data_IF_953872244396
#
_entry.id   IF_953872244396
#
_cell.length_a   1.000
_cell.length_b   1.000
_cell.length_c   1.000
_cell.angle_alpha   90.00
_cell.angle_beta   90.00
_cell.angle_gamma   90.00
#
_symmetry.space_group_name_H-M   'P 1'
#
loop_
_entity.id
_entity.type
_entity.pdbx_description
1 polymer ?
#
# COMPACT_ATOMS: atom_id res chain seq x y z
N UNK A 1 24.97 -4.61 -28.73
CA UNK A 1 23.83 -4.41 -30.02
C UNK A 1 22.25 -4.27 -29.18
N UNK A 2 21.81 -4.78 -28.41
CA UNK A 2 19.85 -4.77 -27.80
C UNK A 2 20.43 -3.42 -27.21
N UNK A 3 21.08 -3.04 -26.54
CA UNK A 3 21.23 -1.67 -25.76
C UNK A 3 20.91 -0.44 -26.77
N UNK A 4 21.72 -0.77 -27.74
CA UNK A 4 21.80 0.39 -29.14
C UNK A 4 20.63 0.73 -29.43
N UNK A 5 20.09 -1.21 -30.21
CA UNK A 5 18.97 -0.78 -30.41
C UNK A 5 17.64 0.06 -29.64
N UNK A 6 17.94 -0.33 -28.43
CA UNK A 6 16.86 0.15 -27.50
C UNK A 6 16.99 1.93 -27.44
N UNK A 7 18.35 1.98 -27.35
CA UNK A 7 18.34 3.82 -27.24
C UNK A 7 17.78 4.00 -28.27
N UNK A 8 17.88 3.94 -29.23
CA UNK A 8 17.17 4.72 -30.79
C UNK A 8 16.03 4.22 -30.71
N UNK A 9 15.40 3.38 -30.30
CA UNK A 9 13.61 3.27 -30.64
C UNK A 9 13.42 4.09 -29.61
N UNK A 10 13.85 4.11 -28.24
CA UNK A 10 13.68 4.99 -27.18
C UNK A 10 13.92 6.59 -27.55
N UNK A 11 14.64 6.80 -28.43
CA UNK A 11 15.19 8.27 -28.48
C UNK A 11 14.00 8.98 -29.29
N UNK A 12 13.73 8.24 -30.22
CA UNK A 12 12.69 8.48 -31.72
C UNK A 12 11.38 8.12 -31.09
N UNK A 13 10.79 7.27 -29.82
CA UNK A 13 9.68 7.66 -29.12
C UNK A 13 9.65 9.12 -28.69
N UNK A 14 11.08 9.02 -28.10
CA UNK A 14 11.08 10.75 -27.12
C UNK A 14 10.63 12.07 -27.75
N UNK A 15 11.27 11.50 -29.02
CA UNK A 15 11.14 12.81 -30.03
C UNK A 15 9.68 12.79 -30.57
N UNK A 16 9.11 11.74 -31.27
CA UNK A 16 7.59 11.84 -31.48
C UNK A 16 6.62 11.53 -29.95
N UNK A 17 6.99 11.63 -28.85
CA UNK A 17 6.44 12.16 -28.03
C UNK A 17 6.25 13.90 -27.45
N UNK A 18 7.43 14.29 -27.79
CA UNK A 18 7.98 15.59 -27.34
C UNK A 18 7.04 16.72 -27.64
N UNK A 19 5.88 16.86 -28.34
CA UNK A 19 4.88 17.89 -28.65
C UNK A 19 3.68 17.50 -27.57
N UNK A 20 3.80 16.38 -27.29
CA UNK A 20 2.82 15.94 -26.06
C UNK A 20 3.38 16.65 -24.46
N UNK A 21 4.42 16.34 -24.30
CA UNK A 21 5.33 16.79 -23.59
C UNK A 21 5.27 18.74 -23.42
N UNK A 22 5.48 19.25 -24.56
CA UNK A 22 5.74 20.19 -24.36
C UNK A 22 4.04 20.86 -23.86
N UNK A 23 3.27 20.50 -24.78
CA UNK A 23 1.89 21.13 -24.58
C UNK A 23 1.30 20.70 -22.86
N UNK A 24 1.61 19.45 -22.40
CA UNK A 24 1.47 19.05 -21.40
C UNK A 24 1.75 20.20 -20.15
N UNK A 25 3.01 20.08 -20.56
CA UNK A 25 4.03 21.06 -19.68
C UNK A 25 3.44 22.35 -19.42
N UNK A 26 2.82 23.18 -20.85
CA UNK A 26 1.78 24.14 -20.46
C UNK A 26 0.93 24.26 -20.22
N UNK A 27 0.35 23.05 -19.89
CA UNK A 27 -1.37 23.13 -19.29
C UNK A 27 -1.48 22.54 -17.66
N UNK A 28 -0.23 21.54 -17.54
CA UNK A 28 -0.32 21.04 -16.12
C UNK A 28 0.77 21.87 -15.37
N UNK A 29 0.52 22.39 -14.57
CA UNK A 29 1.85 22.82 -13.07
C UNK A 29 2.92 22.14 -12.98
N UNK A 30 1.90 20.93 -11.77
CA UNK A 30 2.57 19.79 -11.74
C UNK A 30 3.53 19.00 -12.40
N UNK A 31 3.35 18.68 -14.02
CA UNK A 31 3.87 18.13 -15.11
C UNK A 31 5.38 19.22 -15.11
N UNK A 32 5.00 20.41 -15.80
CA UNK A 32 6.11 21.11 -15.73
C UNK A 32 7.19 21.63 -15.03
N UNK A 33 6.97 21.18 -12.98
CA UNK A 33 7.81 21.24 -12.01
C UNK A 33 8.06 19.80 -11.92
N UNK A 34 7.77 18.72 -12.49
CA UNK A 34 8.23 17.48 -12.91
C UNK A 34 9.33 17.49 -13.32
N UNK A 35 8.83 18.02 -14.82
CA UNK A 35 10.02 17.83 -15.96
C UNK A 35 11.41 17.99 -16.03
N UNK A 36 11.74 19.22 -15.41
CA UNK A 36 13.57 19.55 -15.27
C UNK A 36 14.17 18.49 -14.57
N UNK A 37 13.67 17.96 -13.09
CA UNK A 37 14.17 16.51 -12.35
C UNK A 37 14.14 15.53 -13.10
N UNK A 38 13.01 15.08 -14.51
CA UNK A 38 12.94 13.95 -15.24
C UNK A 38 13.99 13.94 -15.81
N UNK A 39 14.65 15.46 -16.32
CA UNK A 39 15.71 15.73 -17.15
C UNK A 39 16.89 15.66 -17.02
N UNK A 40 17.29 15.12 -15.32
CA UNK A 40 18.15 14.89 -14.25
C UNK A 40 19.15 16.79 -13.79
N UNK A 41 18.10 17.52 -14.05
CA UNK A 41 17.85 18.66 -13.74
C UNK A 41 17.35 19.13 -12.06
N UNK A 42 18.06 18.51 -11.11
CA UNK A 42 17.87 18.52 -9.65
C UNK A 42 18.73 19.41 -9.46
N UNK A 43 18.91 20.12 -7.74
CA UNK A 43 19.80 20.05 -7.37
C UNK A 43 19.71 18.84 -5.77
N UNK A 44 20.56 18.35 -5.24
CA UNK A 44 20.91 17.09 -4.05
C UNK A 44 21.65 17.92 -3.04
N UNK A 45 20.74 17.69 -1.94
CA UNK A 45 21.32 18.07 -0.48
C UNK A 45 22.36 16.63 -0.19
N UNK A 46 22.62 15.91 -0.62
CA UNK A 46 23.62 14.91 -0.17
C UNK A 46 25.42 14.91 -0.87
N UNK A 47 26.07 15.10 0.02
CA UNK A 47 27.85 15.10 -0.20
C UNK A 47 28.23 13.74 -0.47
N UNK A 48 27.36 12.51 0.26
CA UNK A 48 28.24 11.22 0.86
C UNK A 48 27.10 9.99 0.49
N UNK A 49 27.27 9.76 -0.53
CA UNK A 49 27.05 8.47 -0.94
C UNK A 49 25.23 7.81 -0.63
N UNK A 50 24.61 8.54 -1.03
CA UNK A 50 23.08 8.13 -0.45
C UNK A 50 22.35 6.66 -1.08
N UNK A 51 21.31 6.06 0.04
CA UNK A 51 21.07 5.40 -0.16
C UNK A 51 19.95 5.72 -1.49
N UNK A 52 20.24 5.22 -2.97
CA UNK A 52 19.09 6.10 -3.96
C UNK A 52 17.99 4.61 -4.02
N UNK A 53 16.41 5.25 -2.87
CA UNK A 53 15.28 3.98 -3.19
C UNK A 53 14.37 4.75 -4.63
N UNK A 54 14.19 3.94 -5.41
CA UNK A 54 13.15 3.79 -6.45
C UNK A 54 11.45 3.62 -6.39
N UNK A 55 10.67 4.00 -6.07
CA UNK A 55 9.67 3.27 -5.95
C UNK A 55 8.50 4.42 -6.70
N UNK A 56 8.11 3.73 -7.49
CA UNK A 56 7.31 3.82 -8.82
C UNK A 56 6.14 4.65 -8.30
N UNK A 57 4.95 4.22 -7.77
CA UNK A 57 3.56 4.31 -7.14
C UNK A 57 3.24 4.70 -5.70
N UNK A 58 1.61 5.01 -5.46
CA UNK A 58 1.91 5.25 -3.74
C UNK A 58 1.74 3.77 -3.14
N UNK A 59 1.51 2.76 -3.88
CA UNK A 59 1.53 1.50 -2.97
C UNK A 59 3.11 1.03 -2.70
N UNK A 60 4.31 1.21 -3.98
CA UNK A 60 5.33 0.78 -3.45
C UNK A 60 6.13 1.98 -2.33
N UNK A 61 5.64 3.39 -2.51
CA UNK A 61 6.13 4.03 -1.45
C UNK A 61 6.01 3.69 -0.01
N UNK A 62 4.41 3.43 0.30
CA UNK A 62 3.80 2.43 1.64
C UNK A 62 4.65 1.19 1.56
N UNK A 63 4.43 0.50 0.64
CA UNK A 63 5.72 -0.86 1.14
C UNK A 63 7.16 -0.76 1.54
N UNK A 64 7.62 0.53 1.29
CA UNK A 64 9.05 1.38 1.47
C UNK A 64 9.55 1.27 2.71
N UNK A 65 8.35 1.86 3.27
CA UNK A 65 8.19 2.58 4.50
C UNK A 65 8.98 1.68 5.85
N UNK A 66 8.34 0.29 5.92
CA UNK A 66 8.82 -0.47 7.48
C UNK A 66 10.56 -0.16 6.91
N UNK A 67 11.22 -0.86 5.49
CA UNK A 67 12.46 -0.80 5.39
C UNK A 67 13.45 0.80 5.63
N UNK A 68 12.67 1.56 4.95
CA UNK A 68 13.07 2.60 4.78
C UNK A 68 13.43 3.10 7.07
N UNK A 69 12.50 2.83 7.36
CA UNK A 69 12.64 3.02 9.10
C UNK A 69 13.27 2.01 10.20
N UNK A 70 13.62 0.56 9.47
CA UNK A 70 14.49 -0.30 9.95
C UNK A 70 16.03 0.24 9.31
N UNK A 71 16.47 0.96 8.25
CA UNK A 71 17.50 1.20 8.11
C UNK A 71 18.31 2.26 8.53
N UNK A 72 16.84 3.55 8.83
CA UNK A 72 17.27 4.76 9.93
C UNK A 72 18.08 4.26 10.88
N UNK A 73 16.77 3.28 11.62
CA UNK A 73 17.26 2.70 12.60
C UNK A 73 18.76 1.99 13.35
N UNK A 74 19.10 1.54 12.58
CA UNK A 74 20.65 0.81 12.15
C UNK A 74 21.38 1.47 12.01
N UNK A 75 21.15 2.61 10.99
CA UNK A 75 22.27 3.97 10.12
C UNK A 75 21.91 5.09 10.07
N UNK A 76 21.67 5.78 11.46
CA UNK A 76 20.58 6.88 11.49
C UNK A 76 21.41 7.94 10.74
N UNK A 77 22.67 8.42 10.64
CA UNK A 77 22.92 9.46 9.39
C UNK A 77 23.01 8.92 7.93
N UNK A 78 22.44 7.95 7.77
CA UNK A 78 22.32 7.26 5.95
C UNK A 78 21.38 8.57 5.75
N UNK A 79 22.04 8.96 4.62
CA UNK A 79 21.03 9.86 3.19
C UNK A 79 20.54 8.89 2.82
N UNK A 80 18.98 9.25 2.38
CA UNK A 80 17.86 8.61 1.54
C UNK A 80 17.87 9.45 0.33
N UNK A 81 17.85 9.04 -0.43
CA UNK A 81 17.14 9.87 -2.10
C UNK A 81 16.42 8.99 -2.27
N UNK A 82 14.65 8.98 -2.24
CA UNK A 82 13.73 8.28 -3.16
C UNK A 82 13.63 9.45 -4.24
N UNK A 83 13.09 8.13 -5.22
CA UNK A 83 12.42 8.33 -6.97
C UNK A 83 11.04 7.74 -6.67
N UNK A 84 10.43 8.58 -7.61
CA UNK A 84 8.79 7.89 -7.89
C UNK A 84 8.49 8.24 -9.45
N UNK A 85 7.53 7.66 -9.87
CA UNK A 85 7.07 7.65 -11.26
C UNK A 85 5.94 8.77 -11.21
N UNK A 86 4.97 8.34 -10.48
CA UNK A 86 4.09 9.34 -10.35
C UNK A 86 3.83 10.79 -9.11
N UNK A 87 2.64 11.48 -9.90
CA UNK A 87 2.79 12.93 -8.80
C UNK A 87 2.18 12.41 -7.83
N UNK A 88 1.25 11.56 -7.26
CA UNK A 88 0.64 11.38 -6.14
C UNK A 88 1.51 10.44 -5.47
N UNK A 89 2.45 9.55 -5.70
CA UNK A 89 3.70 8.74 -5.15
C UNK A 89 4.42 10.24 -4.94
N UNK A 90 4.93 10.89 -5.69
CA UNK A 90 5.98 11.83 -4.92
C UNK A 90 5.10 12.74 -3.69
N UNK A 91 4.13 12.97 -3.72
CA UNK A 91 3.43 13.84 -2.64
C UNK A 91 3.10 12.84 -1.35
N UNK A 92 2.64 11.46 -2.02
CA UNK A 92 2.63 10.35 -1.06
C UNK A 92 3.86 10.46 -0.15
N UNK A 93 5.36 10.41 -0.55
CA UNK A 93 6.44 10.13 -0.30
C UNK A 93 6.41 11.13 0.52
N UNK A 94 6.55 12.49 -0.01
CA UNK A 94 7.25 13.96 1.03
C UNK A 94 5.92 13.90 2.70
N UNK A 95 4.86 13.05 2.64
CA UNK A 95 3.86 13.12 3.60
C UNK A 95 3.95 12.49 4.26
N UNK A 96 4.78 11.04 4.03
CA UNK A 96 4.74 9.98 5.02
C UNK A 96 6.13 9.15 4.84
N UNK A 97 6.68 10.16 4.10
CA UNK A 97 8.23 9.32 4.47
C UNK A 97 9.22 10.71 4.97
N UNK A 98 9.16 10.96 6.50
CA UNK A 98 10.21 12.10 6.92
C UNK A 98 11.46 11.64 6.79
N UNK A 99 11.63 9.89 6.45
CA UNK A 99 13.05 9.23 6.35
C UNK A 99 13.91 9.57 4.89
N UNK A 100 13.17 9.83 4.28
CA UNK A 100 13.66 9.98 3.05
C UNK A 100 14.06 12.10 2.94
N UNK A 101 15.22 11.99 2.96
CA UNK A 101 16.23 13.29 2.88
C UNK A 101 15.88 14.21 1.66
N UNK A 102 15.76 13.31 0.75
CA UNK A 102 15.32 14.22 -0.76
C UNK A 102 13.88 12.95 -1.52
N UNK A 103 13.23 13.80 -1.92
CA UNK A 103 12.03 13.09 -2.84
C UNK A 103 12.21 13.49 -4.17
N UNK A 104 12.26 12.78 -4.89
CA UNK A 104 12.46 13.21 -6.64
C UNK A 104 11.14 12.49 -7.47
N UNK A 105 11.15 12.94 -8.58
CA UNK A 105 11.08 12.32 -9.84
C UNK A 105 12.24 11.53 -10.47
N UNK A 106 11.66 10.29 -11.00
CA UNK A 106 12.74 9.13 -11.63
C UNK A 106 12.97 9.83 -12.79
N UNK A 107 14.50 9.96 -13.52
CA UNK A 107 14.95 10.43 -14.37
C UNK A 107 14.67 9.35 -15.45
N UNK A 108 14.12 10.69 -16.70
CA UNK A 108 13.47 9.32 -17.84
C UNK A 108 15.02 7.93 -18.71
N UNK A 109 14.73 6.89 -18.86
CA UNK A 109 15.38 6.33 -19.25
C UNK A 109 16.57 6.06 -20.23
N UNK A 110 16.97 7.47 -20.64
CA UNK A 110 17.66 8.02 -21.65
C UNK A 110 19.45 8.18 -20.96
N UNK A 111 20.06 7.57 -21.61
CA UNK A 111 21.48 7.20 -20.92
C UNK A 111 21.96 8.40 -20.75
N UNK A 112 22.22 10.03 -21.51
CA UNK A 112 22.49 11.07 -20.75
C UNK A 112 21.61 11.13 -19.72
N UNK A 113 20.43 11.17 -19.69
CA UNK A 113 19.88 11.77 -18.63
C UNK A 113 20.06 11.36 -17.10
N UNK A 114 20.02 9.70 -17.57
CA UNK A 114 20.14 8.84 -15.98
C UNK A 114 22.19 9.05 -15.64
N UNK A 115 22.99 8.77 -16.34
CA UNK A 115 24.19 9.12 -16.47
C UNK A 115 24.12 10.67 -15.74
N UNK A 116 23.66 11.82 -15.69
CA UNK A 116 23.36 13.14 -15.58
C UNK A 116 22.96 12.80 -13.94
N UNK A 117 21.54 12.16 -13.75
CA UNK A 117 21.17 12.20 -13.07
C UNK A 117 22.14 10.96 -11.58
N UNK A 118 22.64 9.82 -11.97
CA UNK A 118 23.96 9.62 -10.99
C UNK A 118 25.21 10.25 -10.56
N UNK A 119 25.45 10.92 -11.82
CA UNK A 119 26.47 11.74 -11.06
C UNK A 119 26.20 12.82 -10.07
N UNK A 120 25.13 12.72 -10.07
CA UNK A 120 24.13 13.81 -9.41
C UNK A 120 24.04 13.61 -7.45
N UNK A 121 23.51 12.48 -8.14
CA UNK A 121 22.78 11.47 -6.43
C UNK A 121 24.66 10.72 -5.88
N UNK A 122 25.12 10.36 -7.01
CA UNK A 122 26.16 9.73 -6.47
C UNK A 122 25.98 8.83 -5.28
N UNK A 123 25.13 7.54 -5.68
CA UNK A 123 24.52 7.09 -4.54
C UNK A 123 25.57 5.88 -4.51
N UNK A 124 25.68 5.24 -3.01
CA UNK A 124 26.18 4.02 -2.87
C UNK A 124 25.70 2.74 -3.40
N UNK A 125 24.44 2.94 -3.34
CA UNK A 125 23.43 1.54 -3.25
C UNK A 125 22.24 1.94 -4.19
N UNK A 126 21.48 1.33 -5.03
CA UNK A 126 19.81 1.60 -5.67
C UNK A 126 19.39 0.49 -5.45
N UNK A 127 17.98 0.85 -4.32
CA UNK A 127 17.12 0.23 -4.08
C UNK A 127 16.27 0.02 -4.99
N UNK A 128 15.55 -0.61 -5.44
CA UNK A 128 13.87 -0.68 -6.75
C UNK A 128 13.31 -1.52 -5.89
N UNK A 129 11.74 -1.05 -6.10
CA UNK A 129 10.48 -1.68 -5.07
C UNK A 129 9.70 -2.26 -6.46
N UNK A 130 9.61 -3.11 -5.75
CA UNK A 130 8.61 -4.31 -6.49
C UNK A 130 9.57 -4.84 -8.55
N UNK A 131 8.91 -4.84 -8.93
CA UNK A 131 9.91 -5.27 -10.43
C UNK A 131 9.65 -3.68 -11.37
N UNK A 132 10.59 -2.99 -11.32
CA UNK A 132 10.46 -1.73 -12.39
C UNK A 132 12.10 -1.90 -12.90
N UNK A 133 11.79 -2.73 -14.05
CA UNK A 133 13.31 -2.80 -14.61
C UNK A 133 13.43 -1.96 -15.83
N UNK A 134 14.00 -0.65 -15.52
CA UNK A 134 14.59 0.26 -16.42
C UNK A 134 16.29 0.30 -16.84
N UNK A 135 15.99 -0.06 -18.30
CA UNK A 135 17.54 -0.53 -18.73
C UNK A 135 18.29 -0.12 -18.37
N UNK A 136 18.61 1.31 -19.09
CA UNK A 136 19.45 2.24 -18.63
C UNK A 136 19.65 2.58 -17.49
N UNK A 137 18.80 2.83 -16.58
CA UNK A 137 19.29 3.22 -15.19
C UNK A 137 20.45 1.72 -14.89
N UNK A 138 19.28 0.65 -14.76
CA UNK A 138 20.20 -0.58 -14.60
C UNK A 138 21.67 -0.95 -15.00
N UNK A 139 21.48 -0.63 -15.87
CA UNK A 139 23.46 -0.40 -16.72
C UNK A 139 24.30 0.53 -16.71
N UNK A 140 23.79 1.74 -16.37
CA UNK A 140 24.59 3.15 -16.17
C UNK A 140 25.15 2.91 -14.38
N UNK A 141 23.99 2.22 -13.94
CA UNK A 141 24.20 2.12 -12.12
C UNK A 141 25.29 1.14 -11.62
N UNK A 142 25.10 -0.08 -12.73
CA UNK A 142 26.00 -1.19 -12.55
C UNK A 142 27.40 -0.66 -12.98
N UNK A 143 27.52 -0.11 -14.23
CA UNK A 143 29.10 0.43 -14.99
C UNK A 143 29.34 1.34 -13.97
N UNK A 144 29.04 2.21 -12.78
CA UNK A 144 29.51 3.15 -11.68
C UNK A 144 29.86 1.95 -10.64
N UNK A 145 29.81 0.64 -10.85
CA UNK A 145 30.06 -0.56 -9.75
C UNK A 145 29.28 -0.40 -8.56
N UNK A 146 28.04 0.27 -8.73
CA UNK A 146 27.04 0.32 -7.72
C UNK A 146 26.00 -0.84 -7.64
N UNK A 147 26.10 -1.19 -6.34
CA UNK A 147 25.26 -2.61 -6.31
C UNK A 147 23.73 -1.94 -6.56
N UNK A 148 23.13 -2.81 -7.24
CA UNK A 148 21.79 -3.03 -7.61
C UNK A 148 21.00 -3.78 -6.80
N UNK A 149 19.95 -4.10 -5.44
CA UNK A 149 18.89 -4.52 -5.18
C UNK A 149 17.56 -4.38 -5.62
N UNK A 150 16.84 -5.29 -6.38
CA UNK A 150 15.29 -5.67 -6.19
C UNK A 150 14.42 -6.14 -5.05
N UNK A 151 13.94 -5.10 -4.00
CA UNK A 151 13.41 -5.56 -3.08
C UNK A 151 11.53 -5.24 -3.04
N UNK A 152 11.30 -6.39 -2.65
CA UNK A 152 9.81 -6.46 -2.05
C UNK A 152 9.40 -7.01 -3.71
N UNK A 153 10.37 -7.54 -4.33
CA UNK A 153 10.16 -8.36 -5.77
C UNK A 153 9.00 -9.27 -6.49
N UNK A 154 7.92 -8.83 -7.22
CA UNK A 154 6.41 -9.09 -7.63
C UNK A 154 6.45 -9.27 -9.23
N UNK A 155 6.13 -10.41 -9.69
CA UNK A 155 5.36 -10.53 -10.91
C UNK A 155 4.57 -11.21 -11.11
N UNK A 156 3.08 -9.92 -11.40
CA UNK A 156 2.24 -10.98 -12.00
C UNK A 156 2.29 -11.61 -13.46
N UNK A 157 0.84 -12.63 -13.27
CA UNK A 157 1.04 -13.63 -14.42
C UNK A 157 0.90 -12.93 -15.76
N UNK A 158 0.43 -11.83 -15.48
CA UNK A 158 0.08 -11.12 -17.14
C UNK A 158 1.56 -10.53 -17.81
N UNK A 159 2.92 -9.96 -16.28
CA UNK A 159 3.56 -9.30 -16.39
C UNK A 159 4.76 -10.46 -16.95
N UNK A 160 4.72 -11.32 -16.42
CA UNK A 160 5.53 -12.86 -16.52
C UNK A 160 5.98 -13.39 -17.90
N UNK A 161 4.02 -13.06 -18.50
CA UNK A 161 3.88 -13.69 -20.11
C UNK A 161 4.62 -12.66 -21.03
N UNK A 162 4.57 -11.43 -20.87
CA UNK A 162 5.58 -10.05 -21.68
C UNK A 162 7.15 -10.35 -21.51
N UNK A 163 7.45 -10.51 -20.38
CA UNK A 163 8.49 -10.70 -19.68
C UNK A 163 8.93 -11.83 -20.27
N UNK A 164 8.61 -13.25 -20.66
CA UNK A 164 8.85 -14.46 -21.13
C UNK A 164 9.36 -14.01 -22.69
N UNK A 165 8.38 -13.50 -22.84
CA UNK A 165 8.10 -12.83 -24.78
C UNK A 165 9.58 -12.11 -25.18
N UNK A 166 9.74 -11.01 -24.78
CA UNK A 166 10.94 -10.43 -24.24
C UNK A 166 12.14 -11.26 -23.76
N UNK A 167 12.08 -12.34 -23.44
CA UNK A 167 13.18 -12.93 -22.21
C UNK A 167 14.63 -12.53 -23.39
N UNK A 168 14.69 -12.48 -23.93
CA UNK A 168 16.31 -12.29 -24.87
C UNK A 168 16.75 -10.88 -24.30
N UNK A 169 16.13 -10.05 -23.85
CA UNK A 169 16.28 -8.26 -23.65
C UNK A 169 16.30 -8.28 -22.30
N UNK A 170 15.40 -8.82 -21.41
CA UNK A 170 15.12 -9.00 -20.18
C UNK A 170 16.13 -9.57 -19.69
N UNK A 171 16.74 -10.73 -19.79
CA UNK A 171 17.75 -11.33 -19.55
C UNK A 171 19.17 -10.48 -18.91
N UNK A 172 19.46 -9.48 -20.69
CA UNK A 172 20.19 -9.00 -20.14
C UNK A 172 20.52 -7.87 -19.10
N UNK A 173 19.14 -7.39 -19.07
CA UNK A 173 18.86 -5.90 -18.11
C UNK A 173 18.99 -6.93 -16.65
N UNK A 174 18.73 -8.11 -16.06
CA UNK A 174 18.65 -8.79 -14.87
C UNK A 174 20.33 -8.93 -14.65
N UNK A 175 21.14 -9.04 -15.50
CA UNK A 175 22.45 -8.89 -14.88
C UNK A 175 23.32 -8.45 -14.20
N UNK A 176 22.51 -6.91 -14.63
CA UNK A 176 23.15 -5.84 -13.55
C UNK A 176 22.44 -5.77 -12.10
N UNK A 177 21.88 -6.61 -12.07
CA UNK A 177 20.69 -6.96 -10.50
C UNK A 177 21.88 -7.58 -9.63
N UNK A 178 22.36 -6.92 -8.01
CA UNK A 178 23.29 -7.83 -7.45
C UNK A 178 22.68 -8.78 -6.48
N UNK A 179 20.96 -8.11 -6.18
CA UNK A 179 20.64 -9.07 -5.62
C UNK A 179 19.02 -8.94 -5.93
N UNK A 180 17.77 -10.16 -5.87
CA UNK A 180 16.82 -9.90 -6.05
C UNK A 180 15.87 -10.78 -4.70
N UNK A 181 15.18 -9.73 -3.90
CA UNK A 181 14.56 -10.16 -2.90
C UNK A 181 12.58 -10.36 -3.07
N UNK A 182 12.28 -11.06 -3.49
CA UNK A 182 10.92 -12.30 -4.27
C UNK A 182 10.11 -12.10 -2.60
N UNK A 183 8.87 -11.88 -3.01
CA UNK A 183 8.01 -11.89 -2.10
C UNK A 183 7.12 -13.00 -1.48
N UNK A 184 7.33 -13.83 -2.83
CA UNK A 184 7.04 -15.68 -2.90
C UNK A 184 7.85 -16.50 -3.52
N UNK A 185 8.18 -17.88 -3.35
CA UNK A 185 8.35 -18.79 -4.45
C UNK A 185 8.04 -18.77 -6.23
N UNK A 186 6.47 -18.55 -6.29
CA UNK A 186 6.42 -18.20 -7.36
C UNK A 186 7.15 -17.09 -8.00
N UNK A 187 6.67 -16.04 -7.45
CA UNK A 187 7.69 -14.60 -8.23
C UNK A 187 9.32 -15.28 -8.28
N UNK A 188 9.72 -15.96 -7.33
CA UNK A 188 11.13 -16.17 -7.40
C UNK A 188 11.25 -17.51 -8.54
N UNK A 189 10.60 -17.95 -8.81
CA UNK A 189 10.50 -18.91 -9.99
C UNK A 189 10.39 -18.41 -11.27
N UNK A 190 9.22 -17.42 -11.22
CA UNK A 190 8.99 -16.95 -12.38
C UNK A 190 10.07 -15.37 -13.03
N UNK A 191 11.13 -15.14 -11.78
CA UNK A 191 12.32 -14.03 -12.25
C UNK A 191 13.26 -14.49 -12.49
N UNK A 192 13.60 -15.75 -12.12
CA UNK A 192 14.75 -16.72 -12.34
C UNK A 192 14.56 -17.85 -13.99
N UNK A 193 13.20 -17.79 -14.24
CA UNK A 193 12.62 -18.47 -15.63
C UNK A 193 12.69 -16.92 -16.33
N UNK A 194 12.45 -15.82 -16.18
CA UNK A 194 13.15 -14.63 -17.10
C UNK A 194 14.59 -14.23 -17.48
N UNK A 195 15.25 -14.68 -16.76
CA UNK A 195 16.98 -15.19 -16.68
C UNK A 195 17.76 -14.60 -15.28
N UNK A 196 17.06 -13.64 -14.14
CA UNK A 196 17.79 -13.94 -12.96
C UNK A 196 18.33 -14.97 -12.49
N UNK A 197 19.42 -14.51 -11.85
CA UNK A 197 20.92 -15.82 -11.18
C UNK A 197 20.12 -16.03 -10.28
N UNK A 198 19.47 -17.51 -10.14
CA UNK A 198 19.14 -17.86 -8.93
C UNK A 198 19.68 -17.84 -7.63
N UNK A 199 21.43 -18.31 -7.83
CA UNK A 199 22.55 -17.75 -6.55
C UNK A 199 21.88 -16.53 -5.80
N UNK A 200 21.69 -15.26 -6.82
CA UNK A 200 21.02 -13.96 -5.90
C UNK A 200 19.45 -13.98 -5.64
N UNK A 201 18.92 -14.35 -5.94
CA UNK A 201 17.35 -14.94 -5.92
C UNK A 201 16.65 -14.97 -4.44
N UNK A 202 16.29 -14.94 -3.75
CA UNK A 202 15.85 -15.13 -2.42
C UNK A 202 14.35 -14.65 -2.01
N UNK A 203 13.41 -15.46 -1.53
CA UNK A 203 12.29 -15.57 -1.25
C UNK A 203 12.45 -15.06 0.63
N UNK A 204 11.93 -13.65 0.69
CA UNK A 204 11.96 -12.89 1.98
C UNK A 204 10.83 -12.33 2.51
N UNK A 205 9.27 -12.56 1.72
CA UNK A 205 8.15 -12.17 1.74
C UNK A 205 8.14 -10.58 1.63
N UNK A 206 6.24 -10.28 2.28
CA UNK A 206 5.95 -9.22 1.79
C UNK A 206 6.01 -8.19 2.76
N UNK A 207 6.40 -6.75 2.18
CA UNK A 207 6.31 -6.10 3.56
C UNK A 207 5.30 -5.39 3.76
N UNK A 208 4.30 -5.48 3.07
CA UNK A 208 2.43 -4.86 3.33
C UNK A 208 2.74 -5.49 4.79
N UNK A 209 3.28 -6.75 5.10
CA UNK A 209 2.46 -7.47 6.15
C UNK A 209 3.32 -7.05 7.33
N UNK A 210 4.08 -6.36 7.53
CA UNK A 210 5.05 -5.72 7.85
C UNK A 210 4.51 -3.95 8.41
N UNK A 211 3.27 -3.64 8.30
CA UNK A 211 3.23 -2.54 8.02
C UNK A 211 2.88 -2.36 10.13
N UNK A 212 3.42 -1.28 10.53
CA UNK A 212 3.65 -1.14 11.55
C UNK A 212 2.21 -0.69 12.10
N UNK A 213 1.48 -1.50 12.63
CA UNK A 213 0.27 -1.53 13.33
C UNK A 213 0.06 -0.75 14.60
N UNK A 214 -0.11 0.32 15.36
CA UNK A 214 0.28 0.34 17.03
C UNK A 214 -0.35 -0.16 17.82
N UNK A 215 0.24 -0.91 18.88
CA UNK A 215 -0.36 -1.53 19.92
C UNK A 215 -1.40 -0.31 20.61
N UNK A 216 -2.24 -0.62 20.53
CA UNK A 216 -3.80 0.13 21.49
C UNK A 216 -3.60 -0.59 22.58
N UNK A 217 -3.79 0.37 23.22
CA UNK A 217 -3.64 -0.03 25.15
C UNK A 217 -5.16 -0.32 25.25
N UNK A 218 -5.40 -1.17 26.03
CA UNK A 218 -7.37 -1.13 26.21
C UNK A 218 -7.64 -0.16 26.60
N UNK A 219 -7.19 0.48 27.48
CA UNK A 219 -7.80 1.83 27.63
C UNK A 219 -7.98 2.97 26.52
N UNK A 220 -7.33 2.94 25.64
CA UNK A 220 -7.41 3.70 24.26
C UNK A 220 -8.48 3.37 23.11
N UNK A 221 -8.88 1.55 23.26
CA UNK A 221 -9.98 1.18 22.95
C UNK A 221 -11.39 1.67 23.41
N UNK A 222 -11.04 1.72 24.50
CA UNK A 222 -12.23 1.63 25.73
C UNK A 222 -12.77 3.62 25.88
N UNK A 223 -11.35 4.39 25.29
CA UNK A 223 -11.86 5.86 24.83
C UNK A 223 -12.12 5.85 23.80
N UNK A 224 -11.62 5.39 23.16
CA UNK A 224 -12.58 5.41 21.59
C UNK A 224 -13.89 4.50 21.65
N UNK A 225 -14.70 3.46 22.10
CA UNK A 225 -15.81 3.06 22.39
C UNK A 225 -16.57 4.39 22.91
N UNK A 226 -16.02 4.55 24.66
CA UNK A 226 -16.90 6.16 25.34
C UNK A 226 -16.79 6.79 23.75
N UNK A 227 -16.19 7.32 23.18
CA UNK A 227 -16.35 8.89 22.18
C UNK A 227 -17.47 8.52 21.19
N UNK A 228 -17.65 7.07 20.97
CA UNK A 228 -18.98 6.85 20.03
C UNK A 228 -20.00 6.53 20.67
N UNK A 229 -20.22 6.83 22.00
CA UNK A 229 -21.15 6.01 22.75
C UNK A 229 -21.60 4.69 23.03
N UNK A 230 -20.37 3.93 22.37
CA UNK A 230 -21.14 2.51 22.86
C UNK A 230 -20.78 1.97 24.37
N UNK A 231 -21.86 1.52 24.41
CA UNK A 231 -21.70 0.88 25.86
C UNK A 231 -21.28 -0.65 26.30
N UNK A 232 -20.79 -1.47 25.19
CA UNK A 232 -20.34 -3.06 25.59
C UNK A 232 -21.44 -3.69 25.10
N UNK A 233 -22.75 -3.49 24.78
CA UNK A 233 -23.45 -4.01 24.78
C UNK A 233 -24.07 -4.28 22.91
N UNK A 234 -23.71 -3.57 22.05
CA UNK A 234 -23.70 -3.31 20.89
C UNK A 234 -23.14 -4.10 20.55
N UNK A 235 -23.64 -4.57 19.07
CA UNK A 235 -23.00 -5.75 17.75
C UNK A 235 -22.26 -4.27 16.87
N UNK A 236 -21.38 -4.01 16.82
CA UNK A 236 -20.79 -3.49 15.47
C UNK A 236 -20.09 -3.49 14.74
N UNK A 237 -20.75 -3.11 13.32
CA UNK A 237 -20.58 -3.85 12.23
C UNK A 237 -20.14 -2.37 11.71
N UNK A 238 -18.45 -2.64 11.01
CA UNK A 238 -17.82 -1.53 10.18
C UNK A 238 -17.45 -1.48 8.99
N UNK A 239 -17.57 -0.78 8.36
CA UNK A 239 -17.32 -0.55 6.95
C UNK A 239 -16.42 0.46 6.83
N UNK A 240 -15.12 0.38 6.90
CA UNK A 240 -13.82 0.75 6.47
C UNK A 240 -13.19 1.52 5.54
N UNK A 241 -12.97 2.72 4.96
CA UNK A 241 -12.90 3.14 3.65
C UNK A 241 -13.64 2.55 2.32
N UNK A 242 -14.98 3.61 2.57
CA UNK A 242 -15.93 2.95 1.70
C UNK A 242 -15.55 4.00 0.34
N UNK A 243 -16.39 3.64 -0.73
CA UNK A 243 -16.27 4.75 -1.68
C UNK A 243 -17.75 4.56 -2.25
N UNK A 244 -18.21 5.62 -2.93
CA UNK A 244 -19.38 5.82 -3.74
C UNK A 244 -20.16 4.52 -4.05
N UNK A 245 -21.73 4.58 -4.29
CA UNK A 245 -22.03 2.94 -4.63
C UNK A 245 -22.08 1.80 -3.60
N UNK A 246 -21.15 2.48 -2.76
CA UNK A 246 -21.08 1.27 -1.22
C UNK A 246 -22.14 1.16 -0.10
N UNK A 247 -21.71 2.75 0.12
CA UNK A 247 -22.65 3.40 1.33
C UNK A 247 -23.86 3.37 1.09
N UNK A 248 -24.82 3.19 0.22
CA UNK A 248 -26.05 3.11 -0.24
C UNK A 248 -26.53 1.97 0.20
N UNK A 249 -25.54 0.55 -0.38
CA UNK A 249 -25.38 -0.69 -0.51
C UNK A 249 -26.03 -1.11 1.49
N UNK A 250 -24.75 -0.79 1.88
CA UNK A 250 -24.35 -0.66 3.48
C UNK A 250 -25.07 -0.45 4.26
N UNK A 251 -25.62 1.24 4.53
CA UNK A 251 -27.00 1.49 4.94
C UNK A 251 -28.30 0.56 4.55
N UNK A 252 -28.81 0.32 3.73
CA UNK A 252 -29.66 -0.68 3.58
C UNK A 252 -29.56 -1.75 3.98
N UNK A 253 -28.53 -2.61 3.63
CA UNK A 253 -28.03 -3.96 4.92
C UNK A 253 -28.41 -3.97 6.31
N UNK A 254 -27.93 -2.61 6.64
CA UNK A 254 -27.84 -2.10 8.38
C UNK A 254 -29.45 -2.13 8.71
N UNK A 255 -30.08 -1.16 7.90
CA UNK A 255 -31.91 -1.05 8.06
C UNK A 255 -32.23 -2.43 7.80
N UNK A 256 -31.87 -3.29 7.09
CA UNK A 256 -32.43 -4.93 7.37
C UNK A 256 -31.90 -5.55 8.41
N UNK A 257 -30.88 -5.92 8.78
CA UNK A 257 -30.00 -6.43 9.56
C UNK A 257 -30.62 -5.70 11.10
N UNK A 258 -30.99 -4.66 11.17
CA UNK A 258 -31.40 -3.99 12.17
C UNK A 258 -32.71 -4.20 13.02
N UNK A 259 -33.65 -4.59 11.66
CA UNK A 259 -34.94 -5.87 12.52
C UNK A 259 -35.09 -6.72 13.25
N UNK A 260 -33.70 -7.79 13.22
CA UNK A 260 -33.14 -8.46 13.92
C UNK A 260 -32.08 -8.85 14.89
N UNK A 261 -31.58 -7.52 14.51
CA UNK A 261 -30.82 -7.34 15.61
C UNK A 261 -30.66 -5.77 16.09
N UNK A 262 -31.40 -5.04 16.82
CA UNK A 262 -31.98 -3.87 17.52
C UNK A 262 -30.59 -3.18 18.04
N UNK A 263 -29.40 -3.99 18.47
CA UNK A 263 -28.25 -3.24 19.22
C UNK A 263 -27.81 -2.85 18.18
N UNK A 264 -27.61 -3.64 16.70
CA UNK A 264 -26.52 -3.11 15.80
C UNK A 264 -26.34 -1.64 15.55
N UNK A 265 -25.24 -1.67 15.58
CA UNK A 265 -24.46 -0.38 15.37
C UNK A 265 -23.78 -0.37 14.14
N UNK A 266 -23.91 0.77 13.24
CA UNK A 266 -22.80 1.05 11.79
C UNK A 266 -21.67 1.72 11.94
N UNK A 267 -20.45 1.70 12.45
CA UNK A 267 -19.72 2.69 11.59
C UNK A 267 -19.03 2.85 10.52
N UNK A 268 -19.77 3.61 9.70
CA UNK A 268 -19.15 4.06 8.37
C UNK A 268 -18.18 4.99 8.21
N UNK A 269 -16.66 4.64 7.67
CA UNK A 269 -16.02 5.23 7.36
C UNK A 269 -15.12 5.86 6.04
N UNK A 270 -15.50 6.63 5.59
CA UNK A 270 -15.69 6.93 3.67
C UNK A 270 -14.03 7.24 3.83
N UNK A 271 -13.40 6.68 2.55
CA UNK A 271 -11.72 6.65 2.25
C UNK A 271 -11.57 8.49 2.16
N UNK A 272 -12.47 8.91 1.41
CA UNK A 272 -11.90 10.39 1.47
C UNK A 272 -13.35 10.96 1.82
N UNK A 273 -12.92 11.77 3.32
CA UNK A 273 -12.98 13.13 4.02
C UNK A 273 -13.93 14.28 3.10
N UNK A 274 -13.84 14.06 2.22
CA UNK A 274 -14.65 15.71 0.71
C UNK A 274 -15.43 15.08 0.83
N UNK A 275 -15.92 13.70 0.94
CA UNK A 275 -17.58 12.96 0.89
C UNK A 275 -18.38 13.24 1.76
N UNK A 276 -17.92 13.32 2.76
CA UNK A 276 -19.21 13.62 4.05
C UNK A 276 -19.95 13.87 3.91
N UNK A 277 -20.19 15.21 3.06
CA UNK A 277 -21.82 15.62 3.19
C UNK A 277 -22.62 14.70 1.78
N UNK A 278 -21.55 14.39 1.23
CA UNK A 278 -22.33 13.06 -0.17
C UNK A 278 -23.02 12.06 0.99
N UNK A 279 -22.12 11.62 1.58
CA UNK A 279 -22.89 10.45 2.67
C UNK A 279 -23.57 10.54 3.59
N UNK A 280 -23.73 12.03 3.91
CA UNK A 280 -24.36 12.39 4.77
C UNK A 280 -25.98 12.70 4.70
N UNK A 281 -26.26 13.28 2.88
CA UNK A 281 -27.03 12.96 1.83
C UNK A 281 -28.17 11.45 1.66
N UNK A 282 -27.19 10.52 1.48
CA UNK A 282 -27.64 9.00 1.75
C UNK A 282 -28.18 8.91 3.30
N UNK A 283 -27.63 9.17 4.05
CA UNK A 283 -28.24 8.62 5.31
C UNK A 283 -29.86 9.73 5.41
N UNK A 284 -29.49 11.06 5.28
CA UNK A 284 -31.15 11.36 5.64
C UNK A 284 -31.87 10.90 4.47
N UNK A 285 -31.30 10.40 2.98
CA UNK A 285 -32.42 10.00 2.30
C UNK A 285 -32.92 8.67 2.93
N UNK A 286 -32.21 7.86 3.44
CA UNK A 286 -32.74 6.87 4.07
C UNK A 286 -33.29 6.44 5.48
N UNK A 287 -33.47 7.61 6.11
CA UNK A 287 -34.36 8.05 7.30
C UNK A 287 -33.67 7.42 8.51
N UNK A 288 -32.40 7.20 8.25
CA UNK A 288 -31.93 6.04 9.84
C UNK A 288 -31.05 7.42 11.22
N UNK A 289 -31.47 7.03 11.82
CA UNK A 289 -30.51 7.64 13.22
C UNK A 289 -29.34 7.53 12.94
N UNK A 290 -28.00 9.15 12.46
CA UNK A 290 -26.66 9.04 12.55
C UNK A 290 -26.44 10.34 13.42
N UNK A 291 -25.36 10.24 13.44
CA UNK A 291 -24.05 11.22 13.99
C UNK A 291 -22.73 10.79 13.29
N UNK A 292 -21.72 12.38 13.19
CA UNK A 292 -20.01 12.53 13.13
C UNK A 292 -19.76 12.52 14.40
N UNK A 293 -19.24 11.39 14.18
CA UNK A 293 -17.92 11.09 15.61
C UNK A 293 -17.33 12.25 16.14
N UNK A 294 -17.19 13.42 15.65
CA UNK A 294 -16.68 14.12 16.35
C UNK A 294 -18.13 15.44 16.70
N UNK A 295 -18.97 14.86 16.26
CA UNK A 295 -20.36 15.61 16.82
C UNK A 295 -20.77 14.65 17.83
N UNK A 296 -20.92 13.74 18.50
CA UNK A 296 -21.05 13.19 19.72
C UNK A 296 -20.46 13.78 20.73
N UNK A 297 -21.08 13.56 22.06
CA UNK A 297 -20.67 14.70 23.48
C UNK A 297 -19.73 13.70 23.99
N UNK A 298 -18.34 14.19 24.46
CA UNK A 298 -17.95 13.74 25.23
C UNK A 298 -18.69 12.93 26.54
N UNK A 299 -18.59 11.45 26.34
CA UNK A 299 -19.29 10.62 27.35
C UNK A 299 -20.57 10.04 26.87
N UNK A 300 -20.77 10.43 25.57
CA UNK A 300 -22.35 10.45 24.74
C UNK A 300 -22.62 8.64 25.54
N UNK A 301 -22.14 7.52 26.23
CA UNK A 301 -22.39 6.09 26.27
C UNK A 301 -22.77 6.24 28.06
N UNK A 302 -23.08 7.81 28.31
CA UNK A 302 -24.18 8.03 29.78
C UNK A 302 -25.36 6.93 29.67
N UNK A 303 -25.91 6.40 31.14
CA UNK A 303 -26.90 5.50 31.26
C UNK A 303 -27.91 5.76 30.54
N UNK A 304 -28.28 6.53 30.30
CA UNK A 304 -29.52 6.85 29.10
C UNK A 304 -30.18 6.86 27.59
N UNK A 305 -28.84 7.36 27.39
CA UNK A 305 -28.78 7.74 25.68
C UNK A 305 -28.48 6.34 24.62
N UNK A 306 -29.11 5.80 23.98
CA UNK A 306 -28.96 4.80 23.06
C UNK A 306 -28.13 5.96 21.92
N UNK A 307 -26.89 4.56 21.75
CA UNK A 307 -25.85 5.17 20.23
C UNK A 307 -27.00 5.29 19.27
N UNK A 308 -26.31 6.71 18.01
CA UNK A 308 -27.23 6.32 16.72
C UNK A 308 -26.77 5.13 16.32
N UNK A 309 -27.71 4.99 15.47
CA UNK A 309 -27.41 3.49 14.27
C UNK A 309 -26.74 3.50 13.28
N UNK A 310 -26.24 4.94 13.11
CA UNK A 310 -24.66 4.62 12.00
C UNK A 310 -24.23 6.23 12.58
N UNK A 311 -22.64 5.60 12.90
CA UNK A 311 -21.78 6.41 13.28
C UNK A 311 -20.65 7.16 12.00
N UNK A 312 -21.03 7.97 11.44
CA UNK A 312 -20.09 8.65 10.53
C UNK A 312 -18.86 8.79 10.98
N UNK A 313 -17.21 8.05 10.94
CA UNK A 313 -16.47 8.20 10.73
C UNK A 313 -15.48 9.77 10.23
N UNK A 314 -15.78 10.70 10.34
CA UNK A 314 -15.18 12.27 10.01
C UNK A 314 -13.83 12.60 10.45
N UNK A 315 -13.08 11.59 10.84
CA UNK A 315 -11.39 11.97 11.34
C UNK A 315 -10.97 10.88 11.03
N UNK A 316 -9.43 11.53 10.02
CA UNK A 316 -8.41 10.93 10.13
C UNK A 316 -7.47 9.88 10.84
N UNK A 317 -6.92 8.86 10.21
CA UNK A 317 -5.86 8.12 11.43
C UNK A 317 -6.70 7.65 12.65
N UNK A 318 -7.92 6.97 12.50
CA UNK A 318 -8.41 6.40 13.52
C UNK A 318 -9.09 5.65 13.42
N UNK A 319 -8.77 5.20 12.06
CA UNK A 319 -9.85 4.01 11.33
C UNK A 319 -9.11 2.46 12.30
N UNK A 320 -7.79 2.26 12.24
CA UNK A 320 -7.23 1.34 12.68
C UNK A 320 -7.41 1.27 14.24
N UNK A 321 -8.00 2.42 15.24
CA UNK A 321 -8.21 1.77 16.53
C UNK A 321 -9.55 1.48 16.51
N UNK A 322 -10.83 1.82 15.38
CA UNK A 322 -11.84 2.06 15.34
C UNK A 322 -12.56 0.22 14.92
N UNK A 323 -11.07 -0.34 14.52
CA UNK A 323 -11.55 -1.84 14.01
C UNK A 323 -11.52 -2.62 15.23
N UNK A 324 -10.56 -2.42 16.19
CA UNK A 324 -10.87 -3.33 17.88
C UNK A 324 -11.78 -3.08 17.99
N UNK A 325 -13.08 -2.09 17.78
CA UNK A 325 -14.64 -2.19 17.84
C UNK A 325 -15.25 -3.20 17.10
N UNK A 326 -14.82 -3.40 16.33
CA UNK A 326 -15.83 -4.92 15.30
C UNK A 326 -16.62 -5.64 15.98
N UNK A 327 -17.68 -6.00 15.73
CA UNK A 327 -18.46 -7.09 15.57
C UNK A 327 -17.76 -8.11 14.12
N UNK A 328 -18.15 -7.15 13.38
CA UNK A 328 -18.17 -7.62 11.89
C UNK A 328 -17.51 -6.50 11.36
N UNK A 329 -16.34 -6.69 9.77
CA UNK A 329 -15.52 -5.63 9.24
C UNK A 329 -15.67 -6.03 8.07
N UNK A 330 -16.17 -4.90 7.03
CA UNK A 330 -16.36 -4.81 5.88
C UNK A 330 -15.13 -3.99 5.34
N UNK A 331 -14.52 -4.35 4.57
CA UNK A 331 -13.44 -3.84 3.85
C UNK A 331 -13.77 -3.14 2.24
N UNK A 332 -13.87 -1.76 1.85
CA UNK A 332 -14.79 -1.25 1.13
C UNK A 332 -13.65 -0.78 0.39
N UNK A 333 -14.40 -0.37 -0.83
CA UNK A 333 -13.43 -0.39 -2.39
C UNK A 333 -13.61 -1.74 -3.18
N UNK A 334 -14.07 -2.26 -2.35
CA UNK A 334 -14.21 -3.80 -2.79
C UNK A 334 -15.40 -4.58 -3.25
N UNK A 335 -16.81 -3.53 -3.61
CA UNK A 335 -18.07 -4.13 -4.19
C UNK A 335 -17.86 -2.96 -5.10
N UNK A 336 -17.24 -2.24 -5.56
CA UNK A 336 -17.14 -1.29 -6.69
C UNK A 336 -16.01 -1.12 -7.34
N UNK A 337 -15.51 -1.13 -8.55
CA UNK A 337 -13.96 -1.65 -8.98
C UNK A 337 -13.24 -0.63 -8.93
N UNK A 338 -12.70 -0.15 -7.46
CA UNK A 338 -11.58 0.60 -6.63
C UNK A 338 -10.40 0.04 -6.72
N UNK A 339 -10.32 -1.83 -6.63
CA UNK A 339 -9.43 -2.17 -6.41
C UNK A 339 -9.08 -2.57 -4.71
N UNK A 340 -10.31 -2.31 -3.50
CA UNK A 340 -10.04 -2.70 -2.40
C UNK A 340 -9.34 -2.08 -1.71
N UNK A 341 -9.24 -1.79 -0.19
CA UNK A 341 -8.68 -1.12 0.71
C UNK A 341 -7.61 -2.77 1.10
N UNK A 342 -7.21 -2.06 2.22
CA UNK A 342 -6.03 -2.99 3.19
C UNK A 342 -6.99 -3.75 4.01
N UNK A 343 -6.78 -5.39 3.68
CA UNK A 343 -7.70 -5.94 4.72
C UNK A 343 -6.74 -6.56 5.75
N UNK A 344 -5.63 -6.75 5.96
CA UNK A 344 -5.13 -6.99 6.94
C UNK A 344 -5.17 -6.34 8.15
N UNK A 345 -5.33 -4.70 8.22
CA UNK A 345 -5.78 -4.08 8.94
C UNK A 345 -6.68 -4.42 10.97
N UNK A 346 -7.69 -5.04 9.87
CA UNK A 346 -8.95 -5.75 10.71
C UNK A 346 -7.95 -7.16 11.16
N UNK A 347 -7.79 -7.22 10.71
CA UNK A 347 -7.02 -9.03 10.98
C UNK A 347 -6.09 -8.47 12.41
N UNK A 348 -5.43 -7.96 12.37
CA UNK A 348 -4.63 -7.35 13.70
C UNK A 348 -5.64 -7.30 15.12
N UNK A 349 -6.51 -6.95 14.73
CA UNK A 349 -7.67 -7.17 15.81
C UNK A 349 -7.91 -8.49 16.18
N UNK A 350 -7.95 -9.55 15.44
CA UNK A 350 -8.58 -10.87 15.40
C UNK A 350 -10.27 -10.60 14.74
N UNK A 351 -10.18 -9.57 13.94
CA UNK A 351 -11.63 -9.74 13.29
C UNK A 351 -11.92 -10.07 12.22
N UNK A 352 -13.51 -10.49 12.45
CA UNK A 352 -13.61 -11.34 11.24
C UNK A 352 -13.76 -10.24 9.64
N UNK A 353 -13.53 -10.53 8.64
CA UNK A 353 -13.23 -9.50 7.60
C UNK A 353 -13.79 -10.40 6.16
N UNK A 354 -14.86 -8.90 5.76
CA UNK A 354 -15.66 -9.33 4.60
C UNK A 354 -15.36 -8.50 3.63
N UNK A 355 -15.04 -8.54 2.39
CA UNK A 355 -14.76 -7.85 1.12
C UNK A 355 -15.36 -8.56 -0.10
N UNK A 356 -15.86 -7.44 -1.16
CA UNK A 356 -15.74 -7.73 -2.24
C UNK A 356 -15.23 -8.36 -3.32
N UNK A 357 -15.59 -8.02 -4.22
CA UNK A 357 -15.02 -9.31 -5.71
C UNK A 357 -14.21 -7.78 -6.37
N UNK A 358 -13.49 -7.08 -5.94
CA UNK A 358 -12.73 -6.07 -6.54
C UNK A 358 -11.53 -5.76 -5.73
N UNK A 359 -10.27 -6.82 -5.15
CA UNK A 359 -9.08 -6.44 -4.48
C UNK A 359 -7.80 -6.44 -5.29
N UNK A 360 -8.24 -5.74 -6.62
CA UNK A 360 -6.57 -5.41 -7.61
C UNK A 360 -5.70 -5.17 -6.81
N UNK A 361 -5.96 -4.52 -5.90
CA UNK A 361 -4.65 -3.82 -5.25
C UNK A 361 -4.04 -4.55 -4.01
N UNK A 362 -5.03 -5.27 -3.63
CA UNK A 362 -4.01 -6.70 -2.56
C UNK A 362 -5.09 -7.79 -2.92
N UNK A 363 -4.69 -8.75 -4.65
CA UNK A 363 -5.24 -9.79 -5.18
C UNK A 363 -4.78 -10.50 -4.44
N UNK A 364 -3.72 -11.12 -4.73
CA UNK A 364 -2.72 -11.95 -3.93
C UNK A 364 -2.62 -12.42 -2.13
N UNK A 365 -3.06 -11.00 -1.59
CA UNK A 365 -2.70 -11.24 0.19
C UNK A 365 -4.22 -11.78 0.59
N UNK A 366 -5.77 -11.22 -0.93
CA UNK A 366 -7.04 -11.89 -0.57
C UNK A 366 -7.46 -12.82 -0.39
N UNK A 367 -6.61 -13.59 -1.78
CA UNK A 367 -6.53 -14.79 -2.18
C UNK A 367 -6.08 -15.84 -1.41
N UNK A 368 -4.79 -15.92 -0.86
CA UNK A 368 -4.24 -16.48 0.19
C UNK A 368 -4.86 -15.69 1.71
N UNK A 369 -5.46 -14.97 2.01
CA UNK A 369 -6.24 -15.12 3.16
C UNK A 369 -7.89 -16.08 2.89
N UNK A 370 -8.38 -15.51 2.23
CA UNK A 370 -9.72 -16.86 1.76
C UNK A 370 -9.24 -18.18 2.01
N UNK A 371 -8.23 -19.20 1.29
CA UNK A 371 -7.54 -19.62 1.28
C UNK A 371 -6.92 -20.70 2.76
N UNK A 372 -6.55 -19.37 3.68
CA UNK A 372 -6.13 -19.76 4.71
C UNK A 372 -7.90 -19.58 6.30
N UNK A 373 -8.90 -19.17 5.75
CA UNK A 373 -9.80 -19.02 6.06
C UNK A 373 -9.64 -18.24 7.15
N UNK A 374 -9.39 -16.96 6.29
CA UNK A 374 -9.39 -15.44 7.49
C UNK A 374 -9.79 -14.87 7.30
N UNK A 375 -10.74 -14.50 5.80
CA UNK A 375 -11.71 -13.73 5.59
C UNK A 375 -12.80 -14.51 4.69
N UNK A 376 -13.95 -13.35 4.10
CA UNK A 376 -15.09 -13.94 3.23
C UNK A 376 -15.00 -13.04 2.12
N UNK A 377 -15.12 -13.29 0.72
CA UNK A 377 -15.28 -13.09 -0.33
C UNK A 377 -16.49 -12.77 -0.62
N UNK A 378 -17.04 -11.66 -1.04
CA UNK A 378 -18.56 -12.00 -1.05
C UNK A 378 -18.53 -11.18 -2.94
N UNK A 379 -19.68 -11.85 -3.64
CA UNK A 379 -19.79 -11.18 -4.88
C UNK A 379 -20.72 -10.23 -4.73
N UNK A 380 -21.33 -9.72 -3.93
CA UNK A 380 -22.50 -8.32 -4.35
C UNK A 380 -23.19 -8.43 -2.60
N UNK A 381 -23.90 -7.72 -3.15
CA UNK A 381 -24.93 -6.83 -2.15
C UNK A 381 -25.67 -8.40 -1.04
N UNK A 382 -26.24 -9.27 -1.88
CA UNK A 382 -27.34 -10.44 -1.88
C UNK A 382 -26.53 -11.62 -0.64
N UNK A 383 -25.37 -11.63 -1.35
CA UNK A 383 -24.09 -12.44 -0.54
C UNK A 383 -23.70 -12.00 1.11
N UNK A 384 -23.27 -10.50 0.53
CA UNK A 384 -22.73 -9.55 1.95
C UNK A 384 -24.20 -10.18 2.78
N UNK A 385 -25.38 -9.40 2.60
CA UNK A 385 -26.53 -9.27 3.38
C UNK A 385 -26.43 -11.43 4.23
N UNK A 386 -26.64 -12.02 3.36
CA UNK A 386 -26.47 -13.61 3.75
C UNK A 386 -25.26 -13.86 4.83
N UNK A 387 -24.10 -13.37 4.60
CA UNK A 387 -22.63 -13.64 5.46
C UNK A 387 -22.88 -12.57 6.12
N UNK A 388 -23.64 -11.54 6.63
CA UNK A 388 -23.74 -10.83 7.82
C UNK A 388 -24.55 -11.31 8.52
N UNK A 389 -25.97 -11.72 7.97
CA UNK A 389 -27.22 -12.49 9.30
C UNK A 389 -26.42 -13.76 9.50
N UNK A 390 -25.82 -14.41 8.84
CA UNK A 390 -25.03 -15.51 9.89
C UNK A 390 -23.87 -15.70 10.98
N UNK A 391 -23.13 -15.01 10.42
CA UNK A 391 -22.01 -14.37 11.32
C UNK A 391 -22.18 -13.10 12.34
N UNK A 392 -23.57 -12.68 12.50
CA UNK A 392 -24.51 -12.18 13.18
C UNK A 392 -24.66 -13.14 14.43
N UNK A 393 -25.20 -13.92 14.35
CA UNK A 393 -25.95 -15.39 15.03
C UNK A 393 -24.38 -15.72 15.42
N UNK A 394 -23.70 -16.46 14.69
CA UNK A 394 -22.64 -17.11 14.79
C UNK A 394 -21.06 -16.70 15.54
N UNK A 395 -21.43 -16.51 16.89
CA UNK A 395 -19.58 -15.90 16.83
C UNK A 395 -18.88 -17.31 17.45
N UNK A 396 -19.01 -18.39 17.00
CA UNK A 396 -17.57 -19.00 16.75
C UNK A 396 -17.11 -18.82 15.50
N UNK A 397 -18.10 -18.71 14.99
CA UNK A 397 -17.02 -18.58 13.19
C UNK A 397 -16.64 -17.12 13.00
N UNK A 398 -17.13 -16.12 13.58
CA UNK A 398 -16.24 -14.90 14.06
C UNK A 398 -15.22 -15.09 14.35
N UNK A 399 -15.42 -15.72 15.34
CA UNK A 399 -13.51 -15.97 16.28
C UNK A 399 -12.82 -17.29 15.08
N UNK A 400 -13.46 -18.03 14.68
CA UNK A 400 -12.36 -18.93 13.83
C UNK A 400 -12.06 -18.04 12.78
N UNK A 401 -12.49 -17.69 12.10
CA UNK A 401 -11.82 -16.53 10.80
C UNK A 401 -11.70 -15.46 11.62
N UNK A 402 -11.69 -14.75 12.54
CA UNK A 402 -10.37 -13.64 12.96
C UNK A 402 -9.05 -14.62 13.51
N UNK A 403 -9.10 -15.91 14.16
CA UNK A 403 -7.99 -16.07 14.76
C UNK A 403 -7.10 -16.40 12.82
N UNK A 404 -7.91 -16.84 12.62
CA UNK A 404 -7.42 -18.02 11.05
C UNK A 404 -6.54 -16.65 10.44
N UNK A 405 -7.53 -15.81 10.48
CA UNK A 405 -6.50 -14.47 9.59
C UNK A 405 -6.09 -13.54 10.70
N UNK A 406 -5.71 -13.58 11.55
CA UNK A 406 -4.80 -13.40 12.83
C UNK A 406 -3.57 -13.98 12.49
N UNK A 407 -3.37 -15.73 12.87
CA UNK A 407 -2.16 -16.55 12.39
C UNK A 407 -1.90 -16.60 10.96
N UNK A 408 -2.61 -15.92 10.21
CA UNK A 408 -2.07 -16.06 8.83
C UNK A 408 -1.55 -14.62 8.47
N UNK A 409 -1.73 -13.46 9.09
CA UNK A 409 -1.17 -12.06 9.33
C UNK A 409 0.36 -12.59 10.12
N UNK A 410 0.43 -13.06 11.41
CA UNK A 410 1.53 -13.40 11.79
C UNK A 410 2.21 -14.36 10.68
N UNK A 411 2.52 -15.40 10.65
CA UNK A 411 2.94 -16.19 9.54
C UNK A 411 4.12 -15.46 8.49
N UNK A 412 2.97 -14.27 8.03
CA UNK A 412 3.89 -13.58 6.98
C UNK A 412 4.40 -12.47 7.30
N UNK A 413 4.10 -12.06 8.68
CA UNK A 413 5.57 -11.13 8.82
C UNK A 413 6.92 -11.63 9.34
N UNK A 414 7.70 -9.92 9.15
CA UNK A 414 9.27 -10.48 9.55
C UNK A 414 10.11 -10.01 8.29
N UNK A 415 9.27 -9.98 7.01
CA UNK A 415 9.73 -9.49 5.64
C UNK A 415 11.05 -8.28 6.00
N UNK A 416 10.46 -7.46 6.70
CA UNK A 416 11.19 -6.16 6.67
C UNK A 416 12.91 -6.19 7.32
N UNK A 417 13.21 -7.37 8.70
CA UNK A 417 14.17 -7.93 9.06
C UNK A 417 14.43 -8.66 8.37
N UNK A 418 14.27 -9.81 7.03
CA UNK A 418 14.60 -10.04 6.37
C UNK A 418 15.06 -10.06 5.17
N UNK A 419 14.87 -8.84 4.69
CA UNK A 419 15.29 -8.06 3.62
C UNK A 419 16.63 -7.30 3.86
N UNK A 420 16.10 -6.78 5.48
CA UNK A 420 17.01 -5.58 6.13
C UNK A 420 18.49 -6.41 6.35
N UNK A 421 17.91 -7.54 6.62
CA UNK A 421 19.51 -8.62 6.66
C UNK A 421 20.32 -8.76 5.17
N UNK A 422 19.55 -9.01 4.63
CA UNK A 422 20.38 -9.51 3.36
C UNK A 422 20.68 -8.17 2.18
N UNK A 423 19.99 -7.20 3.14
CA UNK A 423 20.82 -5.72 2.38
C UNK A 423 21.75 -5.11 3.08
N UNK A 424 22.03 -5.22 4.48
CA UNK A 424 23.29 -4.79 5.29
C UNK A 424 24.70 -4.80 5.10
N UNK A 425 25.05 -6.34 4.15
CA UNK A 425 26.16 -6.27 3.58
C UNK A 425 26.60 -4.88 2.57
N UNK A 426 25.62 -4.87 1.64
CA UNK A 426 25.88 -3.26 0.94
C UNK A 426 25.81 -1.85 1.68
N UNK A 427 25.43 -2.09 2.81
CA UNK A 427 24.85 -0.67 3.52
C UNK A 427 26.23 -0.78 4.71
N UNK A 428 27.53 -1.58 4.52
CA UNK A 428 28.36 -1.38 5.76
C UNK A 428 29.59 -0.93 5.28
N UNK A 429 29.47 -0.18 4.32
CA UNK A 429 30.18 0.95 3.96
C UNK A 429 30.15 2.34 4.82
N UNK A 430 28.66 2.74 4.88
CA UNK A 430 28.16 3.80 5.85
C UNK A 430 28.48 3.67 7.37
N UNK A 431 29.55 3.09 7.67
CA UNK A 431 29.54 3.15 9.09
C UNK A 431 30.94 3.83 9.55
N UNK A 432 31.82 4.34 8.35
CA UNK A 432 33.08 5.08 8.69
C UNK A 432 33.10 6.37 8.58
N UNK A 433 32.09 7.11 8.30
CA UNK A 433 32.16 8.08 8.04
C UNK A 433 31.75 9.21 9.67
N UNK A 434 32.65 9.45 10.26
CA UNK A 434 32.83 10.26 10.98
C UNK A 434 33.26 11.68 10.86
#
# INVERSE_FOLDING_TARGET
>A
MIFLTYNILFTFLLILASPYFLFRSLVQKTFREALPQRMGFFKTSSSEGPIWIHAASVGEVFCSIPLLKRVKKEFSQAKIVLTTMTSTGNKTAKTHLPEADQVLFVPIDHPVIVHRAIKKIQPSILLIAETELWPNLLRLVAKERIPIVLFNGRISQKSFQRYVFFKFFFKECLKYISLFLMQTEEDRTRIIEIGADPQKTRVVGNLKFDQTFPNFSQEEMEKMAKAMGLRGKEKVFIAGSTHSGEEEILISLHKELKKTEPHLVLILAPRHLERLDEVEKILRKESVSWARKTSLPPGAGGLDQKPPDVILLDTMGELMTTYSLGTLVFVGGSLVPIGGHNPLEPLFHKKCVLFGPYMLNFLEISHRLIEAGGAIQVSGKEELSSQLRRLLLDELARKELGESGYQFLQKHQGATERMFEEIKPYLSGMENVK
#
